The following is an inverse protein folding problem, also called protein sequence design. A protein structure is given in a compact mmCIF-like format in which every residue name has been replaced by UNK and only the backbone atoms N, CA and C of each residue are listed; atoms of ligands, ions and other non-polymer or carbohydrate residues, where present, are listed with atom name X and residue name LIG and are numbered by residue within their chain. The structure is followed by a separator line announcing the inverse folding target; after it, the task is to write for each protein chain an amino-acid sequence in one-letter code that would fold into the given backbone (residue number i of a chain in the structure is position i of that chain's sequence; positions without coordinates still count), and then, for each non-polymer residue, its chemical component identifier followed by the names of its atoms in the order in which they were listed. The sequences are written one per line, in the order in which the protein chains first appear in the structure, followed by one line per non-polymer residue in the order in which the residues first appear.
data_IF_489055030767
#
_entry.id   IF_489055030767
#
_cell.length_a   1.000
_cell.length_b   1.000
_cell.length_c   1.000
_cell.angle_alpha   90.00
_cell.angle_beta   90.00
_cell.angle_gamma   90.00
#
_symmetry.space_group_name_H-M   'P 1'
#
loop_
_entity.id
_entity.type
_entity.pdbx_description
1 polymer ?
#
# COMPACT_ATOMS: atom_id res chain seq x y z
N UNK A 1 -8.58 2.62 4.73
CA UNK A 1 -9.10 0.87 4.93
C UNK A 1 -8.25 0.66 6.36
N UNK A 2 -9.51 0.32 6.83
CA UNK A 2 -8.78 -0.18 8.43
C UNK A 2 -9.61 -1.85 8.67
N UNK A 3 -8.94 -2.63 8.90
CA UNK A 3 -8.66 -3.71 9.06
C UNK A 3 -9.18 -4.87 7.60
N UNK A 4 -8.90 -4.30 6.56
CA UNK A 4 -8.89 -4.58 5.03
C UNK A 4 -10.94 -3.76 5.13
N UNK A 5 -11.33 -3.68 5.48
CA UNK A 5 -12.66 -2.80 5.57
C UNK A 5 -12.55 -1.36 5.05
N UNK A 6 -13.37 -1.37 3.46
CA UNK A 6 -13.38 -0.11 2.64
C UNK A 6 -14.49 0.95 3.49
N UNK A 7 -14.02 1.90 3.38
CA UNK A 7 -15.08 2.56 4.02
C UNK A 7 -17.21 3.05 3.13
N UNK A 8 -17.42 3.37 3.70
CA UNK A 8 -18.95 3.41 3.00
C UNK A 8 -18.66 4.64 1.61
N UNK A 9 -18.63 4.11 0.44
CA UNK A 9 -18.75 4.98 -0.28
C UNK A 9 -19.39 6.34 -0.74
N UNK A 10 -20.67 6.36 -0.06
CA UNK A 10 -21.72 7.61 0.17
C UNK A 10 -20.65 8.89 1.18
N UNK A 11 -19.95 8.14 1.79
CA UNK A 11 -18.98 9.00 2.87
C UNK A 11 -17.22 9.55 2.11
N UNK A 12 -17.40 9.29 0.60
CA UNK A 12 -16.42 9.91 0.19
C UNK A 12 -15.99 11.22 -0.49
N UNK A 13 -17.50 11.96 0.12
CA UNK A 13 -17.17 13.65 -0.67
C UNK A 13 -15.82 14.01 -0.43
N UNK A 14 -14.96 14.80 -0.74
CA UNK A 14 -13.89 15.67 -0.80
C UNK A 14 -12.84 14.38 -0.84
N UNK A 15 -12.85 13.19 -0.51
CA UNK A 15 -11.63 12.01 -0.29
C UNK A 15 -10.77 11.57 -1.84
N UNK A 16 -9.56 12.48 -1.51
CA UNK A 16 -8.97 12.13 -3.09
C UNK A 16 -8.16 10.49 -2.66
N UNK A 17 -7.77 9.88 -1.63
CA UNK A 17 -7.48 8.81 -1.75
C UNK A 17 -7.83 7.83 -0.20
N UNK A 18 -8.12 6.47 -0.44
CA UNK A 18 -8.01 5.60 0.61
C UNK A 18 -6.68 5.32 1.04
N UNK A 19 -6.08 5.15 2.42
CA UNK A 19 -5.17 4.77 2.88
C UNK A 19 -5.23 3.04 3.23
N UNK A 20 -4.37 2.48 2.69
CA UNK A 20 -4.32 1.06 2.95
C UNK A 20 -2.88 0.53 3.52
N UNK A 21 -2.44 0.60 4.72
CA UNK A 21 -1.44 0.10 5.05
C UNK A 21 -1.17 -1.15 5.22
N UNK A 22 -0.02 -2.33 4.83
CA UNK A 22 -0.07 -3.32 5.39
C UNK A 22 0.82 -3.97 6.82
N UNK A 23 0.35 -4.45 7.44
CA UNK A 23 0.28 -4.96 8.75
C UNK A 23 2.11 -4.73 9.30
N UNK A 24 2.05 -4.45 10.13
CA UNK A 24 3.16 -4.38 10.75
C UNK A 24 4.35 -5.69 10.54
N UNK A 25 5.67 -5.57 10.51
CA UNK A 25 6.51 -6.87 10.36
C UNK A 25 5.92 -7.78 11.90
N UNK A 26 5.96 -8.81 11.78
CA UNK A 26 5.74 -9.80 13.04
C UNK A 26 6.84 -9.85 13.86
N UNK A 27 6.56 -10.52 15.13
CA UNK A 27 7.75 -10.64 16.19
C UNK A 27 9.11 -11.59 15.41
N UNK A 28 10.14 -11.13 16.29
CA UNK A 28 11.45 -11.99 15.52
C UNK A 28 10.98 -13.90 15.49
N UNK A 29 9.93 -13.92 15.97
CA UNK A 29 9.65 -15.71 15.59
C UNK A 29 8.07 -15.58 14.43
N UNK A 30 7.96 -14.37 14.09
CA UNK A 30 7.06 -15.24 12.79
C UNK A 30 8.04 -14.98 11.15
N UNK A 31 7.28 -16.25 10.99
CA UNK A 31 7.80 -16.95 9.83
C UNK A 31 7.56 -15.91 8.80
N UNK A 32 8.93 -15.82 8.05
CA UNK A 32 8.35 -14.30 7.25
C UNK A 32 8.36 -14.75 5.77
N UNK A 33 7.97 -16.30 5.23
CA UNK A 33 7.52 -16.47 4.25
C UNK A 33 5.98 -16.56 5.12
N UNK A 34 5.10 -16.74 5.80
CA UNK A 34 4.22 -16.85 5.89
C UNK A 34 3.66 -15.94 6.15
N UNK A 35 4.37 -14.29 6.70
CA UNK A 35 4.11 -13.05 6.48
C UNK A 35 3.53 -12.48 5.51
N UNK A 36 4.65 -12.92 4.72
CA UNK A 36 4.29 -12.27 2.92
C UNK A 36 3.77 -12.79 2.63
N UNK A 37 3.06 -14.16 2.23
CA UNK A 37 1.84 -14.29 2.07
C UNK A 37 0.55 -13.75 2.33
N UNK A 38 0.43 -14.09 3.76
CA UNK A 38 -0.98 -12.73 4.66
C UNK A 38 -0.87 -11.81 4.13
N UNK A 39 -0.06 -10.74 3.96
CA UNK A 39 0.16 -9.87 3.79
C UNK A 39 0.21 -9.30 2.06
N UNK A 40 0.27 -10.06 1.50
CA UNK A 40 -0.01 -10.49 -0.18
C UNK A 40 -1.17 -10.55 -0.33
N UNK A 41 -1.66 -11.68 0.50
CA UNK A 41 -3.14 -12.15 0.16
C UNK A 41 -4.09 -11.21 0.80
N UNK A 42 -4.25 -10.28 1.61
CA UNK A 42 -4.71 -9.21 2.71
C UNK A 42 -5.12 -8.02 1.33
N UNK A 43 -3.69 -7.41 0.60
CA UNK A 43 -3.66 -6.66 -0.11
C UNK A 43 -4.27 -6.93 -1.29
N UNK A 44 -4.40 -8.26 -2.00
CA UNK A 44 -5.00 -8.82 -3.06
C UNK A 44 -6.93 -8.69 -2.47
N UNK A 45 -6.85 -9.20 -1.68
CA UNK A 45 -8.27 -8.74 -1.26
C UNK A 45 -8.96 -7.45 -1.82
N UNK A 46 -8.06 -6.93 -1.24
CA UNK A 46 -8.95 -5.40 -0.76
C UNK A 46 -8.60 -4.88 -2.02
N UNK A 47 -8.08 -4.93 -2.49
CA UNK A 47 -8.08 -4.08 -4.13
C UNK A 47 -9.22 -5.14 -5.25
N UNK A 48 -9.24 -6.00 -4.95
CA UNK A 48 -10.08 -6.73 -5.67
C UNK A 48 -11.70 -6.19 -5.42
N UNK A 49 -11.64 -5.82 -4.16
CA UNK A 49 -13.22 -5.27 -3.57
C UNK A 49 -13.57 -4.19 -3.74
N UNK A 50 -12.17 -3.16 -3.83
CA UNK A 50 -11.98 -1.67 -4.45
C UNK A 50 -12.18 -1.58 -5.85
N UNK A 51 -11.66 -2.85 -6.89
CA UNK A 51 -11.59 -2.09 -8.37
C UNK A 51 -13.16 -2.95 -8.70
N UNK A 52 -13.57 -3.96 -8.04
CA UNK A 52 -15.13 -4.16 -8.65
C UNK A 52 -16.23 -3.50 -8.24
N UNK A 53 -16.18 -2.22 -7.67
CA UNK A 53 -16.88 -1.31 -6.74
C UNK A 53 -16.90 -0.04 -7.37
N UNK A 54 -17.37 0.10 -8.98
CA UNK A 54 -17.36 1.66 -9.05
C UNK A 54 -17.72 2.88 -8.72
N UNK A 55 -18.25 2.61 -7.55
CA UNK A 55 -18.41 3.61 -6.45
C UNK A 55 -17.47 4.36 -5.76
N UNK A 56 -15.87 3.53 -6.33
CA UNK A 56 -14.71 4.11 -5.66
C UNK A 56 -14.17 4.38 -6.98
N UNK A 57 -14.54 4.58 -8.23
CA UNK A 57 -13.99 4.75 -9.31
C UNK A 57 -13.03 6.49 -9.26
N UNK A 58 -13.67 7.47 -8.82
CA UNK A 58 -12.97 8.63 -8.64
C UNK A 58 -11.93 8.95 -7.61
N UNK A 59 -11.74 7.61 -6.86
CA UNK A 59 -11.12 7.72 -5.32
C UNK A 59 -9.59 6.55 -5.93
N UNK A 60 -8.58 7.34 -5.47
CA UNK A 60 -7.34 6.19 -5.55
C UNK A 60 -7.29 5.75 -4.23
N UNK A 61 -6.68 4.11 -4.69
CA UNK A 61 -5.93 3.34 -3.24
C UNK A 61 -4.51 3.45 -3.31
N UNK A 62 -4.52 4.16 -2.26
CA UNK A 62 -2.90 4.02 -1.82
C UNK A 62 -2.22 3.25 -0.81
N UNK A 63 -2.08 2.16 -1.70
CA UNK A 63 -1.31 0.84 -0.59
C UNK A 63 0.44 1.12 -0.02
N UNK A 64 0.21 0.93 1.32
CA UNK A 64 1.53 1.69 2.01
C UNK A 64 2.07 0.30 2.53
N UNK A 65 3.33 0.57 2.19
CA UNK A 65 4.45 -0.55 3.08
C UNK A 65 5.77 -0.03 3.70
N UNK A 66 6.01 -0.73 4.45
CA UNK A 66 6.77 0.06 5.52
C UNK A 66 8.71 -0.31 5.05
N UNK A 67 9.26 0.08 4.54
CA UNK A 67 10.81 -0.30 4.70
C UNK A 67 10.99 -1.76 3.96
N UNK A 68 9.81 -1.96 3.15
CA UNK A 68 9.82 -3.04 2.27
C UNK A 68 10.90 -3.29 1.40
N UNK A 69 11.19 -1.64 0.82
CA UNK A 69 12.39 -2.00 -0.73
C UNK A 69 13.48 -1.25 0.13
N UNK A 70 14.35 -1.43 -0.55
CA UNK A 70 16.12 -0.69 -0.46
C UNK A 70 16.30 0.54 -1.26
N UNK A 71 16.33 1.86 -0.90
CA UNK A 71 16.79 3.19 -1.64
C UNK A 71 17.55 3.54 -1.98
N UNK A 72 18.48 3.01 -1.19
CA UNK A 72 20.23 3.57 -0.66
C UNK A 72 21.14 2.91 -0.70
N UNK A 73 22.00 2.63 -0.96
CA UNK A 73 22.92 1.77 -0.50
C UNK A 73 23.30 1.53 0.57
N UNK A 74 23.07 0.48 1.10
CA UNK A 74 23.27 -0.31 2.82
C UNK A 74 22.26 -0.28 3.46
N UNK A 75 20.70 0.56 2.92
CA UNK A 75 19.85 0.22 3.84
C UNK A 75 19.37 -1.03 3.99
N UNK A 76 18.82 -1.02 5.04
CA UNK A 76 18.76 -2.44 5.90
C UNK A 76 17.15 -2.34 5.37
N UNK A 77 16.47 -3.40 5.11
CA UNK A 77 15.11 -4.02 4.78
C UNK A 77 14.31 -4.47 5.87
N UNK A 78 13.59 -3.86 6.96
CA UNK A 78 12.92 -4.57 7.95
C UNK A 78 11.25 -5.01 7.97
N UNK A 79 10.93 -4.43 6.11
CA UNK A 79 9.49 -4.98 6.36
C UNK A 79 9.21 -5.91 5.30
N UNK A 80 10.17 -7.10 5.24
CA UNK A 80 10.22 -7.99 3.93
C UNK A 80 8.74 -8.44 3.40
N UNK A 81 7.96 -8.61 4.37
CA UNK A 81 6.73 -9.28 4.59
C UNK A 81 5.67 -8.29 3.12
N UNK A 82 6.01 -7.26 3.35
CA UNK A 82 5.83 -5.90 2.28
C UNK A 82 6.13 -6.14 1.00
N UNK A 83 7.28 -6.69 0.91
CA UNK A 83 8.17 -6.98 -0.88
C UNK A 83 7.46 -7.35 -1.71
N UNK A 84 6.50 -8.75 -1.49
CA UNK A 84 5.53 -9.04 -2.75
C UNK A 84 4.26 -8.29 -3.13
N UNK A 85 3.48 -7.44 -2.47
CA UNK A 85 3.07 -6.20 -2.79
C UNK A 85 3.35 -4.95 -3.47
N UNK A 86 4.96 -5.09 -3.87
CA UNK A 86 5.16 -4.12 -4.64
C UNK A 86 5.16 -4.81 -6.34
N UNK A 87 5.08 -6.23 -6.49
CA UNK A 87 4.80 -6.95 -7.53
C UNK A 87 3.51 -6.93 -7.93
N UNK A 88 2.88 -6.85 -6.86
CA UNK A 88 0.94 -7.78 -6.93
C UNK A 88 0.68 -6.07 -7.41
N UNK A 89 0.88 -4.81 -6.61
CA UNK A 89 0.45 -3.31 -7.21
C UNK A 89 1.06 -2.87 -8.80
N UNK A 90 2.10 -3.31 -8.95
CA UNK A 90 2.47 -2.67 -10.05
C UNK A 90 1.62 -3.59 -11.18
N UNK A 91 1.12 -4.81 -10.82
CA UNK A 91 0.55 -5.61 -12.22
C UNK A 91 -0.79 -4.77 -12.33
N UNK A 92 -1.29 -4.62 -11.21
CA UNK A 92 -2.53 -3.49 -11.42
C UNK A 92 -2.54 -2.46 -11.36
N UNK A 93 -1.70 -1.69 -11.25
CA UNK A 93 -1.21 -0.26 -12.38
C UNK A 93 -1.49 -0.75 -13.27
N UNK A 94 -0.90 -1.73 -13.70
CA UNK A 94 -0.55 -1.62 -15.50
C UNK A 94 -1.67 -1.73 -16.61
N UNK A 95 -2.80 -2.41 -15.54
CA UNK A 95 -4.13 -2.79 -15.95
C UNK A 95 -5.04 -1.88 -15.52
N UNK A 96 -4.92 -0.86 -14.34
CA UNK A 96 -5.85 0.34 -13.94
C UNK A 96 -4.95 1.14 -13.81
N UNK A 97 -4.35 1.94 -14.62
CA UNK A 97 -3.83 3.18 -14.63
C UNK A 97 -4.21 4.09 -13.79
N UNK A 98 -3.69 5.11 -12.72
CA UNK A 98 -3.98 5.78 -12.02
C UNK A 98 -4.79 5.55 -10.70
N UNK A 99 -5.39 4.25 -10.67
CA UNK A 99 -6.25 3.93 -9.58
C UNK A 99 -5.70 3.75 -8.53
N UNK A 100 -4.71 3.29 -8.82
CA UNK A 100 -3.18 2.47 -7.12
C UNK A 100 -2.20 3.49 -6.86
N UNK A 101 -1.85 4.13 -5.90
CA UNK A 101 -0.47 4.42 -5.63
C UNK A 101 0.09 3.90 -4.69
N UNK A 102 1.27 3.51 -4.78
CA UNK A 102 2.44 2.50 -4.14
C UNK A 102 3.58 3.29 -3.34
N UNK A 103 2.93 3.24 -2.28
CA UNK A 103 4.46 3.88 -0.40
C UNK A 103 5.09 3.24 0.02
N UNK A 104 5.93 2.81 -0.75
CA UNK A 104 7.09 2.61 0.75
C UNK A 104 7.93 3.20 1.94
N UNK A 105 6.81 3.28 3.08
CA UNK A 105 7.31 4.17 3.92
C UNK A 105 8.29 4.17 5.09
N UNK A 106 9.30 5.18 5.90
CA UNK A 106 10.10 4.80 6.89
C UNK A 106 8.78 4.82 8.02
N UNK A 107 7.94 4.64 8.03
CA UNK A 107 6.67 4.26 9.08
C UNK A 107 6.22 5.88 9.40
N UNK A 108 6.66 6.71 9.42
CA UNK A 108 5.84 7.89 9.39
C UNK A 108 4.54 8.14 9.21
N UNK A 109 3.56 9.26 9.60
CA UNK A 109 2.29 8.99 9.43
C UNK A 109 1.80 10.60 8.55
N UNK A 110 3.40 11.11 8.10
CA UNK A 110 2.99 11.95 6.81
C UNK A 110 2.75 11.09 5.40
N UNK A 111 1.96 11.27 4.92
CA UNK A 111 1.44 11.22 3.76
C UNK A 111 1.22 12.21 2.85
N UNK A 112 1.67 13.40 2.97
CA UNK A 112 1.51 14.37 2.17
C UNK A 112 2.50 14.11 0.43
N UNK A 113 3.03 13.53 0.49
CA UNK A 113 3.70 12.77 -0.76
C UNK A 113 2.97 12.44 -1.61
N UNK A 114 2.20 11.90 -1.03
CA UNK A 114 0.76 10.96 -1.91
C UNK A 114 -0.09 12.37 -2.93
N UNK A 115 0.06 13.44 -2.92
CA UNK A 115 -0.55 14.21 -3.57
C UNK A 115 0.85 14.23 -5.26
N UNK A 116 1.66 13.75 -5.12
CA UNK A 116 2.80 13.58 -6.69
C UNK A 116 1.80 12.64 -7.61
N UNK A 117 2.04 12.93 -8.66
CA UNK A 117 1.57 12.11 -9.50
C UNK A 117 2.06 11.05 -10.05
N UNK A 118 3.25 10.94 -9.28
CA UNK A 118 4.34 9.20 -9.60
C UNK A 118 2.85 8.04 -8.85
N UNK A 119 3.18 7.11 -9.83
CA UNK A 119 2.49 5.99 -9.14
C UNK A 119 3.54 5.12 -8.02
N UNK A 120 4.50 5.27 -7.97
CA UNK A 120 5.45 4.19 -7.22
C UNK A 120 6.34 5.72 -6.54
N UNK A 121 6.07 5.70 -4.93
CA UNK A 121 7.45 6.52 -4.04
C UNK A 121 7.82 5.30 -2.95
N UNK A 122 9.36 6.30 -2.71
CA UNK A 122 9.95 5.56 -1.31
C UNK A 122 10.13 6.78 -0.30
N UNK A 123 9.13 6.95 0.94
CA UNK A 123 9.23 7.76 2.01
C UNK A 123 10.55 7.55 2.64
N UNK A 124 11.46 8.44 2.73
CA UNK A 124 12.28 8.01 3.95
C UNK A 124 12.54 9.75 4.06
N UNK A 125 12.03 9.62 5.88
CA UNK A 125 12.55 11.06 6.68
C UNK A 125 11.59 12.29 6.42
N UNK A 126 10.54 11.62 5.69
CA UNK A 126 9.31 12.58 5.30
C UNK A 126 9.44 13.00 3.68
N UNK A 127 10.48 12.66 3.22
CA UNK A 127 10.37 12.83 1.85
C UNK A 127 10.58 12.20 0.74
#
# INVERSE_FOLDING_TARGET
VRDGVLPDPGALDGVAALVLRTPAPGGADDDPVRAAHRTAAHVLDVVQRFLADERYADVRLAVVTRSAVAVRDGEEITGLAGAPVWGLVRAVQAEHPGRLVLVDGDGSDDLSPLTAEEPQLALREGR
#
